data_IF_153575785965
#
_entry.id   IF_153575785965
#
_cell.length_a   1.000
_cell.length_b   1.000
_cell.length_c   1.000
_cell.angle_alpha   90.00
_cell.angle_beta   90.00
_cell.angle_gamma   90.00
#
_symmetry.space_group_name_H-M   'P 1'
#
loop_
_entity.id
_entity.type
_entity.pdbx_description
1 polymer ?
#
# COMPACT_ATOMS: atom_id res chain seq x y z
N UNK A 1 21.97 23.27 62.36
CA UNK A 1 20.86 21.76 61.69
C UNK A 1 20.55 21.74 60.16
N UNK A 2 21.76 21.84 59.60
CA UNK A 2 21.66 22.24 57.91
C UNK A 2 23.19 21.40 57.30
N UNK A 3 23.75 20.69 58.01
CA UNK A 3 24.89 20.05 57.41
C UNK A 3 24.61 18.39 57.13
N UNK A 4 23.57 17.81 57.73
CA UNK A 4 23.77 16.34 57.63
C UNK A 4 22.66 16.32 56.51
N UNK A 5 21.94 17.19 56.13
CA UNK A 5 20.56 17.13 55.07
C UNK A 5 21.77 17.09 53.80
N UNK A 6 22.59 18.15 53.71
CA UNK A 6 23.57 18.33 52.45
C UNK A 6 24.29 17.11 52.07
N UNK A 7 24.83 16.40 53.10
CA UNK A 7 25.53 15.30 53.20
C UNK A 7 24.84 14.00 52.66
N UNK A 8 23.64 14.01 53.40
CA UNK A 8 22.55 12.85 53.03
C UNK A 8 21.97 12.93 50.86
N UNK A 9 22.01 14.40 50.49
CA UNK A 9 21.58 14.15 49.47
C UNK A 9 22.82 14.28 48.33
N UNK A 10 24.04 14.53 48.69
CA UNK A 10 25.18 14.62 47.89
C UNK A 10 25.72 12.85 48.30
N UNK A 11 25.42 12.08 49.06
CA UNK A 11 25.86 10.88 48.86
C UNK A 11 24.46 9.62 48.18
N UNK A 12 23.17 10.12 48.26
CA UNK A 12 22.23 9.53 47.42
C UNK A 12 22.41 9.67 46.00
N UNK A 13 23.07 11.80 45.47
CA UNK A 13 23.21 11.79 44.24
C UNK A 13 24.50 10.96 43.80
N UNK A 14 25.34 10.69 44.47
CA UNK A 14 26.56 10.07 43.94
C UNK A 14 26.53 8.35 43.53
N UNK A 15 25.36 7.77 44.56
CA UNK A 15 25.08 6.26 44.39
C UNK A 15 24.15 6.51 43.26
N UNK A 16 23.10 7.18 42.57
CA UNK A 16 22.68 7.24 41.86
C UNK A 16 23.40 7.39 40.65
N UNK A 17 24.42 8.47 40.52
CA UNK A 17 25.35 8.44 39.60
C UNK A 17 26.03 7.32 38.92
N UNK A 18 26.55 6.49 40.39
CA UNK A 18 27.21 5.15 40.11
C UNK A 18 26.36 4.59 39.80
N UNK A 19 25.33 4.05 39.79
CA UNK A 19 24.04 2.99 39.40
C UNK A 19 23.50 3.27 37.81
N UNK A 20 23.85 4.12 37.72
CA UNK A 20 23.64 4.90 36.38
C UNK A 20 24.69 4.06 35.70
N UNK A 21 26.07 4.95 36.04
CA UNK A 21 27.08 4.59 35.09
C UNK A 21 27.23 2.85 34.98
N UNK A 22 26.64 2.28 36.22
CA UNK A 22 26.99 0.70 36.19
C UNK A 22 26.08 0.01 35.27
N UNK A 23 24.49 0.57 34.69
CA UNK A 23 23.95 0.48 34.36
C UNK A 23 23.89 0.81 32.63
N UNK A 24 24.64 1.42 32.51
CA UNK A 24 25.32 2.53 31.04
C UNK A 24 26.12 1.04 30.57
N UNK A 25 27.12 0.73 31.56
CA UNK A 25 28.17 -0.07 31.37
C UNK A 25 27.47 -1.44 30.88
N UNK A 26 26.49 -2.13 31.79
CA UNK A 26 25.80 -3.03 31.32
C UNK A 26 25.12 -3.09 30.22
N UNK A 27 24.20 -2.39 30.12
CA UNK A 27 23.54 -1.76 28.65
C UNK A 27 24.53 -1.76 26.86
N UNK A 28 25.78 -0.83 27.40
CA UNK A 28 26.72 -1.44 26.26
C UNK A 28 27.39 -2.98 26.39
N UNK A 29 27.53 -3.30 27.36
CA UNK A 29 28.09 -4.58 26.98
C UNK A 29 26.89 -5.37 26.72
N UNK A 30 25.92 -5.36 26.96
CA UNK A 30 24.74 -6.71 26.42
C UNK A 30 24.28 -5.56 25.44
N UNK A 31 24.62 -4.33 24.27
CA UNK A 31 24.45 -4.21 22.97
C UNK A 31 25.40 -4.89 22.18
N UNK A 32 27.09 -5.22 22.57
CA UNK A 32 27.96 -5.64 22.21
C UNK A 32 28.18 -7.36 22.43
N UNK A 33 27.56 -7.83 23.37
CA UNK A 33 27.10 -9.07 23.15
C UNK A 33 25.85 -9.25 22.33
N UNK A 34 25.34 -8.32 22.19
CA UNK A 34 24.20 -8.87 20.97
C UNK A 34 24.30 -8.64 19.13
N UNK A 35 25.29 -7.62 19.65
CA UNK A 35 26.28 -7.18 18.27
C UNK A 35 27.34 -8.18 17.69
N UNK A 36 27.42 -9.22 18.68
CA UNK A 36 28.51 -10.19 18.03
C UNK A 36 27.83 -11.45 18.97
N UNK A 37 27.39 -12.32 17.77
CA UNK A 37 26.69 -13.38 18.30
C UNK A 37 27.87 -14.36 18.39
N UNK A 38 27.94 -15.15 19.74
CA UNK A 38 29.02 -15.61 20.04
C UNK A 38 28.20 -16.58 21.27
N UNK A 39 28.14 -17.65 20.34
CA UNK A 39 27.38 -18.64 20.81
C UNK A 39 28.29 -19.34 21.78
N UNK A 40 28.24 -19.41 23.01
CA UNK A 40 28.30 -20.25 24.20
C UNK A 40 28.03 -21.87 23.85
N UNK A 41 29.01 -22.95 23.18
CA UNK A 41 28.41 -23.86 23.07
C UNK A 41 28.76 -24.61 24.14
N UNK A 42 27.73 -24.81 24.40
CA UNK A 42 28.07 -26.46 25.46
C UNK A 42 27.88 -27.56 24.36
N UNK A 43 28.81 -28.06 24.06
CA UNK A 43 28.50 -29.20 23.21
C UNK A 43 28.45 -30.49 25.21
N UNK A 44 27.20 -31.05 24.52
CA UNK A 44 27.00 -32.27 25.08
C UNK A 44 25.31 -32.47 25.01
N UNK A 45 25.38 -33.65 23.94
CA UNK A 45 23.97 -34.47 23.99
C UNK A 45 22.92 -34.25 22.86
N UNK A 46 23.00 -35.13 21.90
CA UNK A 46 21.98 -35.56 21.79
C UNK A 46 21.06 -35.23 20.44
N UNK A 47 21.11 -35.05 18.93
CA UNK A 47 19.45 -35.26 18.18
C UNK A 47 18.32 -34.37 18.85
N UNK A 48 18.18 -33.11 17.98
CA UNK A 48 17.07 -32.60 17.45
C UNK A 48 18.14 -31.43 16.40
N UNK A 49 17.81 -31.68 15.06
CA UNK A 49 18.09 -30.93 14.17
C UNK A 49 16.85 -30.16 13.64
N UNK A 50 16.58 -29.05 14.41
CA UNK A 50 15.62 -28.04 14.68
C UNK A 50 16.26 -26.75 14.50
N UNK A 51 16.79 -26.77 13.10
CA UNK A 51 17.07 -25.33 12.04
C UNK A 51 16.48 -24.15 12.71
N UNK A 52 17.07 -23.50 13.73
CA UNK A 52 16.32 -22.51 14.11
C UNK A 52 16.40 -21.86 12.06
N UNK A 53 15.39 -21.78 11.49
CA UNK A 53 15.55 -20.79 10.67
C UNK A 53 14.77 -19.55 11.50
N UNK A 54 16.01 -18.26 11.74
CA UNK A 54 15.51 -17.36 11.67
C UNK A 54 14.69 -16.61 11.39
N UNK A 55 13.51 -16.17 11.16
CA UNK A 55 12.94 -15.40 10.89
C UNK A 55 13.34 -14.37 10.13
N UNK A 56 12.73 -14.44 8.58
CA UNK A 56 13.63 -13.09 7.96
C UNK A 56 13.89 -12.17 8.50
N UNK A 57 14.82 -11.39 8.49
CA UNK A 57 15.43 -10.04 8.92
C UNK A 57 14.42 -9.36 7.88
N UNK A 58 13.29 -9.41 7.84
CA UNK A 58 11.81 -8.35 7.08
C UNK A 58 12.21 -6.77 7.58
N UNK A 59 12.76 -6.11 6.69
CA UNK A 59 12.71 -4.82 7.03
C UNK A 59 11.27 -4.13 6.31
N UNK A 60 11.05 -4.02 7.36
CA UNK A 60 9.46 -3.60 7.37
C UNK A 60 9.32 -2.75 6.18
N UNK A 61 8.39 -2.89 5.24
CA UNK A 61 7.86 -2.28 4.02
C UNK A 61 7.06 -1.01 4.60
N UNK A 62 7.09 0.52 3.97
CA UNK A 62 5.89 0.99 4.53
C UNK A 62 4.63 0.85 3.32
N UNK A 63 3.98 0.94 4.16
CA UNK A 63 2.74 0.95 2.71
C UNK A 63 2.05 2.42 2.26
N UNK A 64 2.55 1.98 0.60
CA UNK A 64 2.16 3.12 -0.27
C UNK A 64 0.97 2.42 -1.32
N UNK A 65 0.58 3.82 -1.92
CA UNK A 65 -0.62 3.59 -2.34
C UNK A 65 -0.81 4.73 -3.66
N UNK A 66 -1.06 4.67 -5.08
CA UNK A 66 -1.64 5.39 -6.04
C UNK A 66 -2.94 6.64 -5.07
N UNK A 67 -2.82 7.80 -5.28
CA UNK A 67 -4.05 8.75 -5.03
C UNK A 67 -3.80 9.34 -6.10
N UNK A 68 -5.52 9.83 -6.39
CA UNK A 68 -5.56 10.86 -7.42
C UNK A 68 -6.48 11.61 -6.36
N UNK A 69 -6.27 13.33 -6.72
CA UNK A 69 -6.53 14.23 -5.71
C UNK A 69 -7.11 15.14 -6.79
N UNK A 70 -8.34 16.24 -6.54
CA UNK A 70 -8.80 16.88 -6.83
C UNK A 70 -9.39 18.52 -5.88
N UNK A 71 -8.53 19.19 -6.04
CA UNK A 71 -9.09 20.36 -4.73
C UNK A 71 -9.54 21.55 -5.64
N UNK A 72 -11.00 21.64 -4.90
CA UNK A 72 -12.07 22.60 -5.28
C UNK A 72 -12.38 24.06 -4.96
N UNK A 73 -12.66 24.91 -5.71
CA UNK A 73 -12.71 26.29 -5.21
C UNK A 73 -14.15 26.63 -5.98
N UNK A 74 -14.28 27.97 -5.17
CA UNK A 74 -15.87 28.70 -6.60
C UNK A 74 -14.95 28.92 -7.79
N UNK A 75 -13.61 29.10 -8.01
CA UNK A 75 -12.97 29.20 -9.15
C UNK A 75 -12.11 28.45 -10.19
N UNK A 76 -12.67 27.22 -10.01
CA UNK A 76 -12.31 25.81 -10.34
C UNK A 76 -11.26 24.79 -9.73
N UNK A 77 -11.12 23.52 -10.56
CA UNK A 77 -10.41 22.78 -9.94
C UNK A 77 -8.90 22.62 -9.96
N UNK A 78 -8.30 22.27 -9.16
CA UNK A 78 -6.71 21.56 -9.53
C UNK A 78 -7.02 20.01 -9.36
N UNK A 79 -6.52 18.82 -10.02
CA UNK A 79 -6.40 18.06 -10.39
C UNK A 79 -4.82 17.48 -10.71
N UNK A 80 -4.79 16.07 -9.68
CA UNK A 80 -3.54 14.74 -10.55
C UNK A 80 -4.00 13.59 -9.97
N UNK A 81 -3.70 12.99 -11.21
CA UNK A 81 -3.71 11.86 -11.12
C UNK A 81 -2.41 10.90 -10.74
N UNK A 82 -1.11 11.45 -10.81
CA UNK A 82 0.04 10.57 -10.92
C UNK A 82 0.40 11.40 -9.77
N UNK A 83 0.22 10.63 -8.12
CA UNK A 83 0.61 10.69 -6.35
C UNK A 83 0.72 9.67 -6.16
N UNK A 84 1.15 9.60 -5.22
CA UNK A 84 1.95 8.66 -4.05
C UNK A 84 1.67 8.55 -2.82
N UNK A 85 1.16 7.97 -1.72
CA UNK A 85 1.25 8.39 -0.43
C UNK A 85 2.51 8.93 0.10
N UNK A 86 3.61 8.70 -0.48
CA UNK A 86 4.98 9.04 0.24
C UNK A 86 5.25 9.73 -0.71
N UNK A 87 5.00 10.40 -1.46
CA UNK A 87 5.85 11.47 -2.73
C UNK A 87 5.57 12.66 -1.78
N UNK A 88 6.63 13.53 -1.99
CA UNK A 88 6.68 14.89 -1.22
C UNK A 88 5.65 15.76 -1.71
N UNK A 89 5.14 15.43 -2.60
CA UNK A 89 3.70 16.56 -3.67
C UNK A 89 2.25 15.97 -3.02
N UNK A 90 2.49 15.17 -2.12
CA UNK A 90 1.17 14.46 -1.54
C UNK A 90 1.40 15.06 0.28
N UNK A 91 2.94 15.51 0.66
CA UNK A 91 2.42 16.03 1.90
C UNK A 91 1.69 17.11 2.24
N UNK A 92 1.26 18.07 1.91
CA UNK A 92 0.26 18.95 2.45
C UNK A 92 -1.21 18.50 2.43
N UNK A 93 -1.35 17.87 1.04
CA UNK A 93 -2.56 17.14 1.01
C UNK A 93 -2.97 15.67 2.62
N UNK A 94 -1.46 14.44 2.83
CA UNK A 94 -1.62 14.21 3.19
C UNK A 94 -2.20 14.42 4.89
N UNK A 95 -1.40 15.72 4.93
CA UNK A 95 -1.15 16.13 6.54
C UNK A 95 -2.73 16.89 6.65
N UNK A 96 -3.54 17.28 5.80
CA UNK A 96 -5.04 17.60 5.91
C UNK A 96 -5.55 16.20 6.40
N UNK A 97 -5.62 15.07 5.29
CA UNK A 97 -6.38 14.05 5.57
C UNK A 97 -6.00 13.35 6.79
N UNK A 98 -4.72 13.60 7.45
CA UNK A 98 -4.43 12.77 8.67
C UNK A 98 -4.47 13.34 10.01
N UNK A 99 -5.14 14.48 9.45
CA UNK A 99 -5.91 15.57 10.93
C UNK A 99 -6.98 15.39 10.77
N UNK A 100 -7.91 15.37 9.38
CA UNK A 100 -8.92 15.02 9.63
C UNK A 100 -9.81 13.92 10.21
N UNK A 101 -8.86 12.26 9.60
CA UNK A 101 -9.33 11.14 10.06
C UNK A 101 -8.61 10.86 11.55
N UNK A 102 -7.68 11.91 12.05
CA UNK A 102 -7.28 11.77 13.72
C UNK A 102 -8.19 12.30 14.74
N UNK A 103 -9.09 13.42 14.12
CA UNK A 103 -10.21 13.80 14.60
C UNK A 103 -11.94 13.53 14.33
N UNK A 104 -11.74 12.45 13.41
CA UNK A 104 -13.35 11.56 13.04
C UNK A 104 -13.87 10.58 13.71
N UNK A 105 -15.02 11.35 13.91
CA UNK A 105 -15.76 10.57 14.91
C UNK A 105 -16.79 10.14 14.18
N UNK A 106 -17.83 9.48 15.12
CA UNK A 106 -19.37 8.56 14.97
C UNK A 106 -19.60 9.05 13.58
N UNK A 107 -19.23 7.81 12.55
CA UNK A 107 -18.91 7.72 11.08
C UNK A 107 -20.96 7.44 11.22
N UNK A 108 -21.58 8.35 10.43
CA UNK A 108 -22.90 8.49 10.09
C UNK A 108 -23.18 8.00 8.86
N UNK A 109 -24.22 6.94 8.29
CA UNK A 109 -24.69 6.82 7.19
C UNK A 109 -25.31 8.14 6.53
N UNK A 110 -24.41 8.36 5.23
CA UNK A 110 -24.98 9.36 4.39
C UNK A 110 -25.66 8.83 3.06
N UNK A 111 -25.69 10.06 2.04
CA UNK A 111 -26.16 9.49 0.46
C UNK A 111 -25.49 9.99 -1.02
N UNK A 112 -25.81 9.49 -1.85
CA UNK A 112 -24.62 9.99 -3.19
C UNK A 112 -25.12 11.40 -3.21
N UNK A 113 -26.18 11.83 -2.79
CA UNK A 113 -26.47 13.23 -3.11
C UNK A 113 -26.01 14.59 -2.35
N UNK A 114 -25.52 13.85 -0.62
CA UNK A 114 -24.46 14.78 0.14
C UNK A 114 -23.18 14.73 -0.71
N UNK A 115 -22.73 13.45 -0.77
CA UNK A 115 -21.36 13.16 -1.37
C UNK A 115 -20.96 13.99 -2.57
N UNK A 116 -21.89 14.04 -3.34
CA UNK A 116 -22.02 14.68 -4.89
C UNK A 116 -22.46 16.33 -4.30
N UNK A 117 -23.12 16.77 -3.70
CA UNK A 117 -23.09 18.46 -3.16
C UNK A 117 -21.68 18.76 -2.53
N UNK A 118 -21.06 17.90 -2.07
CA UNK A 118 -19.52 17.92 -1.38
C UNK A 118 -18.46 18.70 -2.40
N UNK A 119 -18.73 17.69 -3.63
CA UNK A 119 -17.87 17.81 -4.24
C UNK A 119 -17.75 19.75 -5.23
N UNK A 120 -19.21 19.91 -4.98
CA UNK A 120 -19.46 21.52 -5.71
C UNK A 120 -19.23 22.67 -4.54
N UNK A 121 -18.59 22.33 -3.30
CA UNK A 121 -18.25 22.88 -1.92
C UNK A 121 -16.11 23.08 -2.34
N UNK A 122 -16.10 23.93 -1.55
CA UNK A 122 -14.61 24.01 -1.55
C UNK A 122 -14.24 22.86 -0.80
N UNK A 123 -13.31 21.99 -1.34
CA UNK A 123 -13.12 20.82 -0.85
C UNK A 123 -11.99 20.22 -1.52
N UNK A 124 -11.58 19.05 -0.83
CA UNK A 124 -10.24 18.26 -1.28
C UNK A 124 -10.78 16.99 -1.42
N UNK A 125 -10.93 16.13 -2.63
CA UNK A 125 -11.06 15.13 -2.92
C UNK A 125 -10.29 14.12 -2.83
N UNK A 126 -10.08 12.77 -2.74
CA UNK A 126 -9.13 11.92 -2.61
C UNK A 126 -9.89 10.54 -3.20
N UNK A 127 -8.81 9.42 -3.98
CA UNK A 127 -9.47 8.50 -4.86
C UNK A 127 -8.09 7.49 -4.63
N UNK A 128 -8.25 6.42 -3.88
CA UNK A 128 -7.44 5.83 -3.93
C UNK A 128 -7.76 4.30 -4.55
N UNK A 129 -7.92 4.66 -5.79
CA UNK A 129 -8.35 3.69 -6.73
C UNK A 129 -9.20 2.43 -6.66
N UNK A 130 -9.42 2.02 -5.41
CA UNK A 130 -9.86 0.94 -4.91
C UNK A 130 -10.77 0.90 -3.54
N UNK A 131 -11.46 0.23 -2.83
CA UNK A 131 -12.46 0.41 -2.11
C UNK A 131 -11.57 -0.39 -0.94
N UNK A 132 -10.69 0.15 0.40
CA UNK A 132 -10.26 -0.10 1.26
C UNK A 132 -10.79 -0.16 2.43
N UNK A 133 -9.96 -0.78 3.78
CA UNK A 133 -10.35 -0.70 5.14
C UNK A 133 -9.94 0.43 5.35
N UNK A 134 -11.04 1.64 6.39
CA UNK A 134 -10.22 2.73 6.78
C UNK A 134 -9.27 2.71 7.70
N UNK A 135 -8.93 1.75 8.62
CA UNK A 135 -7.54 1.28 8.97
C UNK A 135 -6.06 1.41 8.01
N UNK A 136 -6.40 0.50 7.07
CA UNK A 136 -5.53 0.85 6.03
C UNK A 136 -5.16 2.26 5.43
N UNK A 137 -6.02 2.43 4.89
CA UNK A 137 -6.38 4.39 4.34
C UNK A 137 -5.43 4.79 5.40
N UNK A 138 -5.79 4.85 6.65
CA UNK A 138 -5.49 5.24 7.47
C UNK A 138 -4.09 5.61 7.68
N UNK A 139 -3.40 4.51 7.95
CA UNK A 139 -2.12 4.15 7.59
C UNK A 139 -1.27 4.86 6.31
N UNK A 140 -1.59 4.43 5.38
CA UNK A 140 -1.27 5.11 4.02
C UNK A 140 -0.97 6.81 4.35
N UNK A 141 -1.86 7.15 5.09
CA UNK A 141 -1.71 8.69 5.69
C UNK A 141 -1.05 9.03 6.64
N UNK A 142 -0.70 7.80 7.32
CA UNK A 142 -0.11 7.91 8.38
C UNK A 142 -0.76 7.89 9.78
N UNK A 143 -2.07 8.31 9.40
CA UNK A 143 -3.31 8.17 10.88
C UNK A 143 -3.89 6.71 11.40
N UNK A 144 -4.51 6.78 12.67
CA UNK A 144 -4.89 6.08 13.03
C UNK A 144 -6.88 6.15 12.76
N UNK A 145 -7.56 5.16 12.40
CA UNK A 145 -9.04 4.55 12.52
C UNK A 145 -9.01 3.66 12.93
N UNK A 146 -10.90 3.64 13.22
CA UNK A 146 -11.56 2.51 13.33
C UNK A 146 -12.00 1.49 12.34
N UNK A 147 -11.96 0.59 12.43
CA UNK A 147 -12.23 -0.71 11.53
C UNK A 147 -13.38 -0.70 10.69
N UNK A 148 -14.38 -0.02 11.31
CA UNK A 148 -15.81 -0.31 10.82
C UNK A 148 -16.47 -0.17 9.81
N UNK A 149 -15.76 0.68 8.85
CA UNK A 149 -15.64 1.70 7.14
C UNK A 149 -14.58 0.87 6.37
N UNK A 150 -15.28 1.11 5.53
CA UNK A 150 -14.21 1.18 4.55
C UNK A 150 -14.41 2.01 3.41
N UNK A 151 -13.62 2.77 2.15
CA UNK A 151 -13.95 3.59 1.73
C UNK A 151 -12.68 3.64 0.35
N UNK A 152 -13.11 4.13 -0.73
CA UNK A 152 -12.38 4.11 -1.85
C UNK A 152 -12.01 6.19 -2.03
N UNK A 153 -13.09 6.57 -2.08
CA UNK A 153 -13.20 8.12 -2.11
C UNK A 153 -13.31 8.91 -0.76
N UNK A 154 -12.70 9.78 -0.76
CA UNK A 154 -13.18 10.37 0.57
C UNK A 154 -12.88 12.08 0.17
N UNK A 155 -13.73 12.92 0.91
CA UNK A 155 -13.90 13.93 0.55
C UNK A 155 -13.65 14.79 1.55
N UNK A 156 -13.02 16.36 1.81
CA UNK A 156 -12.94 17.26 2.61
C UNK A 156 -13.72 18.21 2.11
N UNK A 157 -15.01 18.75 2.89
CA UNK A 157 -16.16 19.80 2.30
C UNK A 157 -16.04 20.51 3.18
N UNK A 158 -16.11 22.04 3.02
CA UNK A 158 -16.57 23.09 3.85
C UNK A 158 -17.77 22.87 3.90
N UNK A 159 -18.23 22.89 5.19
CA UNK A 159 -19.58 23.12 5.52
C UNK A 159 -20.09 24.26 6.78
N UNK A 160 -20.84 25.55 6.54
CA UNK A 160 -20.53 26.12 7.58
C UNK A 160 -19.17 27.28 7.69
N UNK A 161 -18.92 26.67 9.10
CA UNK A 161 -17.38 27.60 9.24
C UNK A 161 -16.59 26.31 9.68
N UNK A 162 -17.19 24.74 9.72
CA UNK A 162 -16.35 23.88 9.80
C UNK A 162 -15.70 22.96 8.24
N UNK A 163 -15.37 21.66 8.74
CA UNK A 163 -14.73 20.57 7.88
C UNK A 163 -15.55 19.67 7.83
N UNK A 164 -16.07 18.80 6.73
CA UNK A 164 -16.67 17.46 6.90
C UNK A 164 -16.15 16.39 6.14
N UNK A 165 -16.07 15.23 6.72
CA UNK A 165 -15.30 14.06 6.19
C UNK A 165 -15.89 13.61 5.36
N UNK A 166 -16.08 13.43 4.11
CA UNK A 166 -17.23 11.95 3.36
C UNK A 166 -16.67 10.71 2.82
N UNK A 167 -17.23 9.53 2.88
CA UNK A 167 -16.37 8.34 2.73
C UNK A 167 -17.22 7.82 1.50
N UNK A 168 -17.04 7.22 1.08
CA UNK A 168 -17.71 6.05 -0.29
C UNK A 168 -17.10 4.77 -0.65
N UNK A 169 -17.40 3.51 -0.73
CA UNK A 169 -16.68 2.89 -1.47
C UNK A 169 -17.20 1.61 -2.73
N UNK A 170 -17.72 2.49 -3.12
CA UNK A 170 -19.13 2.16 -4.77
C UNK A 170 -19.61 0.75 -4.12
N UNK A 171 -19.37 0.27 -2.59
CA UNK A 171 -20.55 -0.40 -2.58
C UNK A 171 -21.46 -0.95 -1.54
N UNK A 172 -20.93 -0.75 0.04
CA UNK A 172 -21.67 -0.56 1.05
C UNK A 172 -22.62 0.46 1.44
N UNK A 173 -21.48 1.56 1.10
CA UNK A 173 -22.64 2.69 1.24
C UNK A 173 -21.95 4.23 1.58
N UNK A 174 -22.81 4.85 1.62
CA UNK A 174 -21.92 6.53 1.40
C UNK A 174 -21.91 7.02 3.22
N UNK A 175 -20.81 7.62 3.99
CA UNK A 175 -20.66 7.94 5.11
C UNK A 175 -20.22 9.07 5.20
N UNK A 176 -20.95 10.10 6.63
CA UNK A 176 -19.88 11.26 6.89
C UNK A 176 -19.67 11.27 8.41
N UNK A 177 -18.65 12.18 8.44
CA UNK A 177 -18.31 12.33 10.15
C UNK A 177 -18.05 13.98 9.68
N UNK A 178 -18.27 14.88 11.32
CA UNK A 178 -17.68 15.85 11.34
C UNK A 178 -15.89 15.70 11.67
N UNK A 179 -15.73 16.65 11.24
CA UNK A 179 -14.09 16.78 11.72
C UNK A 179 -13.66 17.71 12.74
N UNK A 180 -12.80 17.78 13.29
CA UNK A 180 -12.09 19.59 14.05
C UNK A 180 -11.28 20.33 12.87
N UNK A 181 -11.26 20.28 11.88
CA UNK A 181 -10.77 21.21 10.76
C UNK A 181 -11.75 22.53 10.69
N UNK A 182 -10.82 23.88 10.22
CA UNK A 182 -11.60 24.82 10.03
C UNK A 182 -11.77 24.54 8.72
N UNK A 183 -13.04 25.65 8.65
CA UNK A 183 -13.06 26.03 7.28
C UNK A 183 -11.70 26.52 6.23
N UNK A 184 -10.91 27.31 7.18
CA UNK A 184 -9.80 28.51 7.17
C UNK A 184 -8.61 27.00 6.09
N UNK A 185 -8.51 26.46 7.03
CA UNK A 185 -7.54 25.67 7.05
C UNK A 185 -7.83 24.98 5.30
N UNK A 186 -9.02 24.58 4.97
CA UNK A 186 -9.39 23.94 3.85
C UNK A 186 -8.79 24.59 2.89
N UNK A 187 -9.21 26.01 2.92
CA UNK A 187 -9.19 27.32 1.74
C UNK A 187 -7.46 27.80 1.98
N UNK A 188 -7.01 27.52 3.10
CA UNK A 188 -5.43 27.94 2.61
C UNK A 188 -5.03 26.47 1.88
N UNK A 189 -5.05 25.45 1.85
CA UNK A 189 -4.89 24.15 1.30
C UNK A 189 -5.28 24.29 0.09
N UNK A 190 -6.04 24.45 -0.59
CA UNK A 190 -6.75 24.46 -1.79
C UNK A 190 -6.04 25.81 -2.57
N UNK A 191 -5.87 26.97 -2.05
CA UNK A 191 -5.20 28.52 -2.35
C UNK A 191 -3.50 28.04 -2.58
N UNK A 192 -3.07 26.62 -2.50
CA UNK A 192 -1.98 26.44 -2.67
C UNK A 192 -1.49 26.09 -4.09
N UNK A 193 -2.84 25.20 -4.70
CA UNK A 193 -2.53 25.47 -5.74
C UNK A 193 -3.49 26.20 -7.12
N UNK A 194 -2.67 25.42 -8.22
CA UNK A 194 -3.27 26.31 -9.70
C UNK A 194 -4.14 25.52 -9.49
N UNK A 195 -5.05 26.19 -10.02
CA UNK A 195 -6.90 25.83 -10.22
C UNK A 195 -7.16 25.56 -11.95
N UNK A 196 -7.90 24.85 -12.46
CA UNK A 196 -8.21 24.94 -13.99
C UNK A 196 -7.95 23.95 -14.86
N UNK A 197 -6.90 23.56 -13.76
CA UNK A 197 -6.40 21.87 -15.16
C UNK A 197 -7.22 20.45 -15.19
N UNK A 198 -8.81 20.96 -14.36
CA UNK A 198 -9.20 19.56 -14.12
C UNK A 198 -10.39 20.06 -14.16
N UNK A 199 -11.21 18.74 -14.84
CA UNK A 199 -12.75 18.67 -14.54
C UNK A 199 -13.54 17.01 -14.55
N UNK A 200 -14.63 16.89 -13.49
CA UNK A 200 -15.40 15.81 -13.54
C UNK A 200 -16.09 15.63 -14.62
N UNK A 201 -16.60 14.01 -15.27
CA UNK A 201 -17.10 13.95 -16.32
C UNK A 201 -18.73 14.40 -16.00
N UNK A 202 -19.38 14.80 -14.43
CA UNK A 202 -20.75 15.15 -14.38
C UNK A 202 -20.82 16.69 -14.99
N UNK A 203 -19.45 17.74 -14.95
CA UNK A 203 -19.62 19.08 -15.19
C UNK A 203 -19.56 19.62 -16.67
N UNK A 204 -19.60 17.90 -17.93
CA UNK A 204 -19.30 18.05 -18.98
C UNK A 204 -20.61 18.08 -19.38
N UNK A 205 -21.02 18.52 -20.75
CA UNK A 205 -22.29 18.84 -21.45
C UNK A 205 -21.73 17.78 -22.82
N UNK A 206 -20.72 17.15 -23.11
CA UNK A 206 -20.51 16.62 -24.27
C UNK A 206 -21.16 14.92 -23.71
N UNK A 207 -22.17 14.42 -24.81
CA UNK A 207 -22.46 13.03 -24.61
C UNK A 207 -21.40 12.20 -24.29
N UNK A 208 -20.02 11.96 -25.21
CA UNK A 208 -19.55 10.98 -25.09
C UNK A 208 -18.60 11.33 -23.74
N UNK A 209 -18.80 12.75 -22.37
CA UNK A 209 -17.85 12.50 -21.40
C UNK A 209 -19.16 11.92 -20.42
N UNK A 210 -20.43 12.26 -20.90
CA UNK A 210 -21.73 11.76 -20.25
C UNK A 210 -21.87 10.45 -20.11
N UNK A 211 -21.23 9.60 -21.47
CA UNK A 211 -21.11 7.99 -21.28
C UNK A 211 -20.50 6.93 -20.47
N UNK A 212 -19.43 8.07 -19.81
CA UNK A 212 -18.72 7.60 -18.44
C UNK A 212 -19.23 8.05 -17.07
N UNK A 213 -18.60 7.07 -15.89
CA UNK A 213 -18.84 7.20 -14.80
C UNK A 213 -18.65 8.80 -14.31
N UNK A 214 -19.55 9.34 -13.81
CA UNK A 214 -19.95 11.10 -13.66
C UNK A 214 -18.81 11.30 -12.71
N UNK A 215 -17.98 10.14 -11.93
CA UNK A 215 -16.64 10.32 -11.17
C UNK A 215 -15.55 10.60 -12.09
N UNK A 216 -15.47 10.43 -13.41
CA UNK A 216 -14.29 9.94 -14.04
C UNK A 216 -13.72 11.27 -14.00
N UNK A 217 -12.04 11.45 -14.09
CA UNK A 217 -11.49 12.69 -13.22
C UNK A 217 -10.56 12.73 -14.94
N UNK A 218 -10.68 14.22 -15.80
CA UNK A 218 -10.07 14.80 -16.37
C UNK A 218 -9.18 15.92 -16.30
N UNK A 219 -7.49 15.91 -16.87
CA UNK A 219 -6.63 16.86 -16.97
C UNK A 219 -6.36 17.66 -18.05
N UNK A 220 -6.47 18.75 -18.13
CA UNK A 220 -5.99 19.60 -19.41
C UNK A 220 -5.09 20.40 -18.95
N UNK A 221 -3.84 20.71 -19.44
CA UNK A 221 -3.52 19.36 -20.11
C UNK A 221 -3.18 18.08 -20.15
N UNK A 222 -3.14 16.94 -20.59
CA UNK A 222 -3.23 15.67 -20.50
C UNK A 222 -1.68 15.28 -19.76
N UNK A 223 -1.54 14.89 -18.82
CA UNK A 223 -0.53 14.33 -17.94
C UNK A 223 1.08 14.24 -18.69
N UNK A 224 2.11 14.05 -18.73
CA UNK A 224 3.29 13.35 -19.45
C UNK A 224 3.80 11.98 -18.64
N UNK A 225 3.38 11.08 -18.97
CA UNK A 225 3.67 9.85 -18.36
C UNK A 225 5.16 9.52 -19.18
N UNK A 226 5.98 8.40 -18.52
CA UNK A 226 7.00 7.97 -19.82
C UNK A 226 6.50 6.30 -19.79
N UNK A 227 7.06 5.90 -20.62
CA UNK A 227 7.01 4.28 -21.17
C UNK A 227 8.08 3.56 -19.47
N UNK A 228 7.16 2.10 -19.24
CA UNK A 228 7.91 1.41 -18.87
C UNK A 228 8.79 0.19 -19.34
N UNK A 229 10.11 -0.30 -19.36
CA UNK A 229 10.25 -1.11 -20.05
C UNK A 229 9.98 -2.67 -18.48
N UNK A 230 9.86 -3.90 -19.28
CA UNK A 230 9.35 -4.93 -18.47
C UNK A 230 10.39 -5.73 -18.18
N UNK A 231 10.96 -6.54 -17.25
CA UNK A 231 11.82 -7.43 -16.70
C UNK A 231 10.84 -8.23 -15.59
N UNK A 232 11.78 -9.85 -15.68
CA UNK A 232 11.71 -10.49 -14.82
C UNK A 232 12.71 -11.28 -13.99
N UNK A 233 13.03 -10.28 -12.51
CA UNK A 233 13.96 -10.71 -11.79
C UNK A 233 13.89 -11.70 -11.64
N UNK A 234 13.94 -12.97 -11.87
CA UNK A 234 14.14 -14.42 -11.17
C UNK A 234 15.91 -15.03 -11.42
N UNK A 235 16.29 -14.53 -11.43
CA UNK A 235 17.89 -14.72 -12.09
C UNK A 235 18.29 -15.28 -10.59
N UNK A 236 17.96 -15.10 -9.43
CA UNK A 236 18.96 -15.89 -8.70
C UNK A 236 16.86 -16.71 -7.44
N UNK A 237 16.81 -17.52 -8.23
CA UNK A 237 16.18 -18.48 -7.48
C UNK A 237 16.25 -18.81 -5.70
N UNK A 238 17.40 -18.80 -5.63
CA UNK A 238 18.03 -19.48 -4.21
C UNK A 238 17.75 -18.36 -3.52
N UNK A 239 17.51 -16.92 -3.67
CA UNK A 239 17.02 -16.11 -2.75
C UNK A 239 15.72 -16.10 -1.99
N UNK A 240 14.67 -16.10 -3.33
CA UNK A 240 13.69 -16.66 -3.45
C UNK A 240 13.14 -17.39 -2.27
N UNK A 241 14.07 -18.76 -2.87
CA UNK A 241 13.51 -19.73 -1.83
C UNK A 241 13.82 -19.47 -0.53
N UNK A 242 14.72 -19.08 -0.16
CA UNK A 242 15.43 -18.35 1.17
C UNK A 242 14.22 -17.07 1.86
N UNK A 243 14.33 -16.59 1.32
CA UNK A 243 12.99 -15.43 1.32
C UNK A 243 11.78 -16.11 2.35
N UNK A 244 11.54 -16.98 1.15
CA UNK A 244 10.43 -18.12 1.66
C UNK A 244 10.80 -19.05 2.70
N UNK A 245 11.71 -19.23 3.24
CA UNK A 245 12.13 -20.36 4.33
C UNK A 245 12.25 -21.87 3.76
N UNK A 246 12.47 -21.69 2.00
CA UNK A 246 12.40 -23.32 1.08
C UNK A 246 13.97 -23.02 1.52
N UNK A 247 14.82 -24.59 1.68
CA UNK A 247 15.90 -24.86 1.29
C UNK A 247 16.34 -24.97 -0.07
N UNK A 248 17.45 -23.85 -0.60
CA UNK A 248 17.65 -24.15 -2.18
C UNK A 248 18.50 -25.56 -2.29
N UNK A 249 19.16 -26.04 -1.50
CA UNK A 249 19.80 -27.37 -1.83
C UNK A 249 19.11 -28.51 -1.98
N UNK A 250 17.42 -28.42 -1.53
CA UNK A 250 16.97 -29.67 -1.56
C UNK A 250 16.87 -30.98 -2.68
N UNK A 251 16.67 -31.91 -2.35
CA UNK A 251 16.39 -33.11 -3.90
C UNK A 251 15.09 -33.22 -4.26
N UNK A 252 14.24 -32.31 -3.10
CA UNK A 252 12.47 -32.27 -4.19
C UNK A 252 12.47 -31.27 -5.06
N UNK A 253 13.72 -30.71 -5.67
CA UNK A 253 13.95 -29.44 -7.08
C UNK A 253 13.64 -29.83 -8.00
N UNK A 254 12.84 -29.56 -9.00
CA UNK A 254 12.98 -30.11 -10.30
C UNK A 254 12.20 -29.32 -11.22
N UNK A 255 12.66 -29.44 -12.74
CA UNK A 255 11.65 -28.58 -13.68
C UNK A 255 10.54 -29.74 -14.26
N UNK A 256 9.46 -29.08 -14.36
CA UNK A 256 8.56 -29.85 -14.88
C UNK A 256 8.50 -29.56 -16.28
N UNK A 257 7.59 -30.26 -17.31
CA UNK A 257 7.12 -30.46 -18.36
C UNK A 257 6.61 -28.89 -18.87
N UNK A 258 6.55 -27.92 -18.18
CA UNK A 258 6.14 -26.45 -18.55
C UNK A 258 7.62 -25.86 -18.51
N UNK A 259 8.42 -26.41 -17.70
CA UNK A 259 9.75 -25.38 -17.98
C UNK A 259 9.58 -24.83 -16.19
N UNK A 260 8.68 -24.91 -15.66
CA UNK A 260 8.44 -24.21 -13.96
C UNK A 260 9.38 -24.99 -13.29
N UNK A 261 10.27 -24.34 -12.41
CA UNK A 261 10.70 -24.97 -11.10
C UNK A 261 9.62 -25.42 -10.24
N UNK A 262 10.23 -26.53 -9.91
CA UNK A 262 8.95 -27.01 -8.59
C UNK A 262 9.78 -27.38 -7.19
N UNK A 263 9.47 -26.51 -6.04
CA UNK A 263 10.28 -27.19 -4.93
C UNK A 263 9.49 -27.45 -3.87
N UNK A 264 9.63 -28.82 -3.73
CA UNK A 264 8.88 -29.46 -2.33
C UNK A 264 9.58 -29.66 -1.18
N UNK A 265 8.71 -29.08 -0.02
CA UNK A 265 9.55 -29.40 0.86
C UNK A 265 8.50 -29.90 2.26
N UNK A 266 8.39 -30.91 2.69
CA UNK A 266 7.36 -31.41 3.81
C UNK A 266 6.23 -31.61 2.80
N UNK A 267 5.03 -30.78 3.27
CA UNK A 267 3.69 -30.68 2.78
C UNK A 267 3.65 -29.59 1.88
N UNK A 268 4.41 -28.51 1.72
CA UNK A 268 3.65 -27.04 0.91
C UNK A 268 4.81 -27.81 -0.35
N UNK A 269 4.40 -26.76 -1.61
CA UNK A 269 4.93 -27.05 -2.33
C UNK A 269 4.97 -25.24 -2.81
N UNK A 270 6.26 -24.65 -3.72
CA UNK A 270 6.54 -24.11 -4.61
C UNK A 270 6.95 -24.17 -6.03
N UNK A 271 6.09 -23.28 -6.72
CA UNK A 271 6.58 -23.37 -7.96
C UNK A 271 6.37 -22.10 -9.04
N UNK A 272 7.92 -21.67 -9.63
CA UNK A 272 8.41 -20.70 -10.20
C UNK A 272 8.16 -20.97 -11.20
N UNK A 273 7.36 -20.06 -12.48
CA UNK A 273 7.27 -20.08 -13.46
C UNK A 273 8.33 -19.41 -14.61
N UNK A 274 8.22 -19.66 -15.74
CA UNK A 274 9.20 -18.83 -16.56
C UNK A 274 8.10 -17.83 -17.02
N UNK A 275 7.60 -17.69 -16.90
CA UNK A 275 6.81 -15.89 -17.02
C UNK A 275 7.29 -15.35 -15.98
N UNK A 276 7.50 -15.41 -15.26
CA UNK A 276 7.72 -14.87 -13.52
C UNK A 276 6.49 -14.86 -12.71
N UNK A 277 5.77 -15.94 -12.80
CA UNK A 277 5.16 -16.13 -11.77
C UNK A 277 5.43 -16.85 -10.86
N UNK A 278 5.27 -16.62 -9.43
CA UNK A 278 5.18 -17.45 -7.97
C UNK A 278 4.18 -18.21 -8.07
N UNK A 279 3.73 -19.15 -7.41
CA UNK A 279 2.79 -20.18 -7.00
C UNK A 279 3.33 -20.66 -5.86
N UNK A 280 2.46 -20.14 -4.09
CA UNK A 280 2.67 -21.12 -3.31
C UNK A 280 1.77 -21.74 -2.66
N UNK A 281 1.70 -23.04 -2.58
CA UNK A 281 0.60 -23.71 -1.43
C UNK A 281 1.03 -24.31 -0.15
N UNK A 282 0.44 -24.16 0.94
CA UNK A 282 0.30 -24.72 1.80
C UNK A 282 0.40 -26.14 2.24
N UNK A 283 0.95 -27.14 3.07
CA UNK A 283 -0.33 -28.32 3.03
C UNK A 283 0.05 -28.80 4.16
N UNK A 284 -0.02 -27.84 5.35
CA UNK A 284 0.12 -27.87 7.01
C UNK A 284 1.71 -27.87 7.54
N UNK A 285 2.81 -28.64 6.78
CA UNK A 285 3.91 -28.42 7.15
C UNK A 285 5.32 -28.58 6.57
N UNK A 286 6.33 -27.54 6.99
CA UNK A 286 5.93 -26.32 7.37
C UNK A 286 5.27 -25.21 6.84
N UNK A 287 5.09 -24.49 7.86
CA UNK A 287 4.17 -23.06 7.29
C UNK A 287 4.78 -22.14 7.07
N UNK A 288 4.12 -21.21 5.97
CA UNK A 288 4.67 -19.99 5.94
C UNK A 288 4.13 -18.59 6.67
N UNK A 289 4.88 -18.81 7.86
CA UNK A 289 4.16 -17.56 8.95
C UNK A 289 4.44 -16.57 8.64
N UNK A 290 3.72 -14.88 8.72
CA UNK A 290 3.52 -13.95 8.57
C UNK A 290 3.57 -12.91 9.60
N UNK A 291 2.79 -13.38 10.49
CA UNK A 291 2.53 -13.14 11.80
C UNK A 291 2.26 -14.03 13.17
N UNK A 292 3.29 -14.23 13.80
CA UNK A 292 3.34 -15.11 15.01
C UNK A 292 2.13 -14.47 16.34
N UNK A 293 1.29 -13.67 16.17
CA UNK A 293 0.15 -13.33 17.22
C UNK A 293 -1.17 -13.71 16.42
N UNK A 294 -1.53 -14.15 17.14
CA UNK A 294 -3.04 -15.20 16.89
C UNK A 294 -3.90 -14.21 16.70
N UNK A 295 -3.83 -13.33 17.67
CA UNK A 295 -4.74 -11.74 17.85
C UNK A 295 -4.86 -10.57 16.89
N UNK A 296 -3.26 -11.13 15.42
CA UNK A 296 -3.15 -9.82 14.67
C UNK A 296 -4.30 -9.41 13.88
N UNK A 297 -4.39 -8.04 14.13
CA UNK A 297 -5.28 -6.52 13.41
C UNK A 297 -5.45 -7.01 11.86
N UNK A 298 -6.18 -6.93 11.84
CA UNK A 298 -6.41 -6.74 9.71
C UNK A 298 -4.73 -6.03 9.26
N UNK A 299 -5.01 -4.69 9.96
CA UNK A 299 -3.53 -4.05 9.98
C UNK A 299 -2.18 -4.19 9.64
N UNK A 300 -1.99 -5.34 10.62
CA UNK A 300 -0.78 -6.03 11.14
C UNK A 300 -1.00 -6.97 9.88
N UNK A 301 -1.58 -7.87 9.80
CA UNK A 301 -1.61 -8.84 8.25
C UNK A 301 -1.53 -8.20 7.32
N UNK A 302 -2.06 -6.81 6.97
CA UNK A 302 -1.81 -6.36 5.33
C UNK A 302 -0.33 -5.48 5.37
N UNK A 303 0.27 -5.39 6.76
CA UNK A 303 1.60 -4.56 6.67
C UNK A 303 2.77 -6.02 6.33
N UNK A 304 2.69 -6.88 7.07
CA UNK A 304 3.24 -8.50 7.10
C UNK A 304 3.27 -9.05 5.97
N UNK A 305 1.77 -9.06 5.10
CA UNK A 305 1.64 -9.34 3.48
C UNK A 305 2.84 -8.25 2.65
N UNK A 306 2.42 -7.38 2.92
CA UNK A 306 3.30 -5.84 2.09
C UNK A 306 4.90 -6.66 2.33
N UNK A 307 5.73 -6.28 3.55
CA UNK A 307 6.74 -6.51 3.89
C UNK A 307 7.35 -7.76 3.14
N UNK A 308 6.46 -8.84 3.50
CA UNK A 308 6.89 -10.13 2.65
C UNK A 308 7.28 -10.16 1.29
N UNK A 309 6.37 -9.64 0.73
CA UNK A 309 6.32 -9.23 -1.32
C UNK A 309 7.16 -8.40 -1.49
N UNK A 310 7.27 -7.06 -0.85
CA UNK A 310 8.91 -6.43 -1.29
C UNK A 310 9.98 -7.47 -1.02
N UNK A 311 10.13 -7.85 0.52
CA UNK A 311 11.53 -8.78 0.46
C UNK A 311 11.67 -9.95 -0.54
N UNK A 312 10.57 -10.20 -1.36
CA UNK A 312 10.86 -11.16 -2.85
C UNK A 312 11.21 -10.27 -3.85
N UNK A 313 11.00 -8.46 -3.97
CA UNK A 313 11.17 -7.67 -5.00
C UNK A 313 12.58 -7.59 -4.57
N UNK A 314 13.42 -7.39 -3.76
CA UNK A 314 14.18 -6.47 -3.24
C UNK A 314 15.96 -6.73 -3.63
N UNK A 315 16.05 -7.39 -4.67
CA UNK A 315 17.48 -7.78 -5.39
C UNK A 315 17.34 -6.87 -6.76
N UNK A 316 15.71 -6.28 -7.01
CA UNK A 316 15.27 -6.02 -8.18
C UNK A 316 14.96 -4.17 -7.82
N UNK A 317 15.83 -3.62 -7.92
CA UNK A 317 15.31 -2.11 -8.09
C UNK A 317 14.81 -1.81 -9.36
N UNK A 318 13.33 -1.69 -8.80
CA UNK A 318 12.41 -1.16 -10.15
C UNK A 318 11.80 0.44 -9.90
N UNK A 319 11.59 1.12 -10.57
CA UNK A 319 10.65 2.59 -10.57
C UNK A 319 9.25 2.63 -10.06
N UNK A 320 8.70 1.30 -10.01
CA UNK A 320 7.22 0.66 -9.89
C UNK A 320 7.02 -0.19 -8.36
N UNK A 321 6.59 0.03 -7.72
CA UNK A 321 6.45 -0.17 -5.95
C UNK A 321 4.64 -1.09 -6.00
N UNK A 322 4.65 -1.88 -5.24
CA UNK A 322 3.81 -2.47 -4.71
C UNK A 322 2.59 -1.85 -4.01
N UNK A 323 1.32 -1.84 -4.47
CA UNK A 323 -0.03 -1.67 -3.14
C UNK A 323 -0.86 -2.21 -2.75
N UNK A 324 -1.75 -2.26 -1.64
CA UNK A 324 -2.97 -2.92 -1.25
C UNK A 324 -4.38 -2.41 -2.32
N UNK A 325 -4.53 -3.74 -3.06
CA UNK A 325 -5.50 -3.33 -4.08
C UNK A 325 -6.54 -3.64 -3.46
N UNK A 326 -6.62 -4.68 -2.46
CA UNK A 326 -7.87 -5.62 -2.01
C UNK A 326 -7.45 -6.09 -0.67
N UNK A 327 -8.55 -6.21 0.33
CA UNK A 327 -8.65 -6.98 1.24
C UNK A 327 -10.24 -7.44 1.51
N UNK A 328 -9.90 -8.91 1.77
CA UNK A 328 -11.60 -9.05 2.15
C UNK A 328 -11.40 -10.44 2.97
N UNK A 329 -12.05 -10.33 3.50
CA UNK A 329 -12.96 -11.13 4.62
C UNK A 329 -13.33 -12.63 4.23
N UNK A 330 -12.47 -13.46 4.18
CA UNK A 330 -13.23 -15.02 3.70
C UNK A 330 -13.87 -16.10 4.27
N UNK A 331 -14.10 -17.24 4.04
CA UNK A 331 -14.47 -18.56 4.77
C UNK A 331 -13.02 -18.78 4.85
N UNK A 332 -12.20 -19.24 4.24
CA UNK A 332 -10.86 -19.47 4.70
C UNK A 332 -10.02 -18.54 4.91
N UNK A 333 -10.74 -17.38 5.22
CA UNK A 333 -9.19 -16.43 6.18
C UNK A 333 -9.60 -14.85 5.32
N UNK A 334 -8.18 -14.16 5.47
CA UNK A 334 -8.39 -13.17 5.03
C UNK A 334 -7.30 -13.00 3.03
N UNK A 335 -7.97 -12.76 2.22
CA UNK A 335 -7.45 -12.46 1.00
C UNK A 335 -7.25 -11.30 0.87
N UNK A 336 -6.13 -10.90 0.41
CA UNK A 336 -5.21 -9.85 0.04
C UNK A 336 -4.68 -9.68 -0.95
N UNK A 337 -5.04 -9.01 -1.78
CA UNK A 337 -4.76 -8.99 -3.46
C UNK A 337 -3.76 -7.55 -3.07
N UNK A 338 -2.48 -7.33 -4.15
CA UNK A 338 -1.70 -6.28 -4.65
C UNK A 338 -1.53 -6.10 -6.09
N UNK A 339 -1.19 -4.54 -6.37
CA UNK A 339 -0.86 -4.31 -7.74
C UNK A 339 0.53 -3.63 -7.76
N UNK A 340 0.61 -3.32 -9.25
CA UNK A 340 1.69 -2.52 -9.25
C UNK A 340 1.60 -0.94 -9.53
N UNK A 341 2.48 0.19 -9.27
CA UNK A 341 2.16 1.50 -9.49
C UNK A 341 3.38 2.28 -9.69
N UNK A 342 3.36 2.92 -10.57
CA UNK A 342 4.61 3.79 -11.37
C UNK A 342 4.28 5.06 -11.04
N UNK A 343 4.82 5.81 -9.96
CA UNK A 343 4.61 7.26 -10.05
C UNK A 343 3.21 7.95 -9.62
N UNK A 344 2.30 6.63 -9.15
CA UNK A 344 1.04 7.14 -8.81
C UNK A 344 -0.07 6.88 -9.83
N UNK A 345 0.91 6.15 -11.05
CA UNK A 345 0.04 5.44 -12.34
C UNK A 345 -0.25 3.77 -11.62
N UNK A 346 -1.55 3.35 -11.63
CA UNK A 346 -1.33 1.87 -12.02
C UNK A 346 -1.00 1.34 -13.08
N UNK A 347 -0.54 0.09 -13.02
CA UNK A 347 -0.14 -1.02 -13.78
C UNK A 347 -1.10 -2.37 -13.99
N UNK A 348 -1.76 -2.09 -14.56
CA UNK A 348 -3.20 -3.87 -15.07
C UNK A 348 -2.40 -4.37 -15.77
N UNK A 349 -2.68 -5.73 -15.56
CA UNK A 349 -2.48 -6.69 -16.33
C UNK A 349 -3.59 -7.57 -17.38
N UNK A 350 -3.67 -7.49 -18.32
CA UNK A 350 -4.14 -7.29 -19.59
C UNK A 350 -5.71 -8.67 -19.13
N UNK A 351 -5.40 -9.65 -18.20
CA UNK A 351 -6.41 -10.81 -17.85
C UNK A 351 -6.83 -10.17 -16.52
N UNK A 352 -6.76 -9.10 -16.28
CA UNK A 352 -7.59 -8.19 -14.83
C UNK A 352 -7.02 -9.10 -13.62
N UNK A 353 -5.79 -9.70 -14.05
CA UNK A 353 -6.10 -10.23 -12.51
C UNK A 353 -4.63 -9.15 -11.34
N UNK A 354 -4.60 -9.44 -10.42
CA UNK A 354 -3.71 -8.88 -9.21
C UNK A 354 -2.57 -9.10 -9.59
N UNK A 355 -1.62 -8.52 -9.12
CA UNK A 355 -0.17 -8.80 -9.44
C UNK A 355 0.10 -10.06 -7.58
N UNK A 356 -0.32 -9.31 -6.67
CA UNK A 356 -0.20 -10.52 -6.09
C UNK A 356 -1.80 -10.90 -5.52
N UNK A 357 -1.99 -12.30 -4.90
CA UNK A 357 -3.15 -12.97 -4.30
C UNK A 357 -2.60 -13.74 -3.39
N UNK A 358 -2.74 -13.60 -1.87
CA UNK A 358 -2.32 -13.86 -1.06
C UNK A 358 -3.40 -13.98 0.20
N UNK A 359 -4.13 -15.63 0.51
CA UNK A 359 -4.92 -15.61 1.93
C UNK A 359 -3.97 -16.13 2.82
N UNK A 360 -4.52 -15.52 3.88
CA UNK A 360 -3.95 -15.37 5.36
C UNK A 360 -4.81 -15.97 5.89
N UNK A 361 -4.65 -17.00 6.99
CA UNK A 361 -5.01 -17.96 8.12
C UNK A 361 -4.51 -18.00 9.11
N UNK A 362 -5.18 -17.17 10.66
CA UNK A 362 -4.44 -17.55 11.71
C UNK A 362 -2.56 -17.34 11.43
N UNK A 363 -2.38 -16.23 10.67
CA UNK A 363 -0.98 -15.50 10.56
C UNK A 363 -0.37 -16.43 9.73
N UNK A 364 -0.70 -17.22 8.84
CA UNK A 364 0.18 -18.36 7.92
C UNK A 364 -0.61 -17.87 6.60
N UNK A 365 0.14 -17.95 5.33
CA UNK A 365 0.17 -17.57 4.31
C UNK A 365 -0.27 -19.54 3.65
N UNK A 366 -1.95 -19.65 2.87
CA UNK A 366 -2.21 -21.06 3.28
C UNK A 366 -2.02 -21.19 1.58
N UNK A 367 -2.55 -19.88 0.80
CA UNK A 367 -1.86 -20.20 -0.55
C UNK A 367 -1.63 -18.55 -0.87
N UNK A 368 -0.61 -18.62 -1.88
CA UNK A 368 -0.10 -17.40 -2.84
C UNK A 368 0.23 -17.25 -4.04
N UNK A 369 -0.09 -16.63 -4.93
CA UNK A 369 0.17 -16.42 -6.42
C UNK A 369 0.94 -15.13 -6.69
N UNK A 370 1.80 -14.58 -6.56
CA UNK A 370 2.90 -13.34 -7.08
C UNK A 370 3.49 -13.17 -8.27
N UNK A 371 3.35 -12.72 -9.49
CA UNK A 371 3.67 -11.84 -10.56
C UNK A 371 5.03 -11.21 -10.52
N UNK A 372 5.97 -11.76 -10.06
CA UNK A 372 7.48 -11.07 -10.16
C UNK A 372 7.53 -10.32 -11.29
N UNK A 373 7.49 -9.02 -11.06
CA UNK A 373 7.98 -8.02 -12.05
C UNK A 373 8.43 -6.67 -11.73
N UNK A 374 9.58 -6.37 -12.94
CA UNK A 374 10.91 -5.15 -12.14
C UNK A 374 10.20 -4.58 -13.54
N UNK A 375 9.78 -2.83 -13.29
CA UNK A 375 9.63 -1.80 -14.50
C UNK A 375 10.59 -1.04 -14.23
N UNK A 376 10.59 -0.51 -15.20
CA UNK A 376 12.23 0.77 -15.27
C UNK A 376 11.34 2.04 -16.15
N UNK A 377 11.63 3.39 -15.63
CA UNK A 377 11.34 4.21 -16.40
C UNK A 377 12.07 3.99 -17.18
N UNK A 378 11.82 4.46 -18.77
CA UNK A 378 12.57 4.68 -19.94
C UNK A 378 12.44 6.65 -20.54
N UNK A 379 13.27 6.79 -21.17
CA UNK A 379 13.71 8.53 -21.55
C UNK A 379 12.65 8.80 -22.08
N UNK A 380 11.63 7.37 -23.10
CA UNK A 380 10.47 8.10 -23.92
C UNK A 380 9.38 8.10 -23.39
N UNK A 381 9.06 9.15 -23.38
CA UNK A 381 7.04 9.68 -22.97
C UNK A 381 6.42 8.81 -24.01
N UNK A 382 5.35 8.13 -22.93
CA UNK A 382 4.05 7.92 -23.63
C UNK A 382 3.27 8.74 -24.23
N UNK A 383 2.32 8.01 -25.31
CA UNK A 383 1.23 8.78 -26.22
C UNK A 383 0.07 8.24 -25.71
N UNK A 384 -0.63 9.40 -25.05
CA UNK A 384 -1.77 9.31 -24.36
C UNK A 384 -2.79 9.13 -26.06
N UNK A 385 -3.78 9.12 -26.23
CA UNK A 385 -5.00 9.12 -27.23
C UNK A 385 -5.39 10.03 -26.83
N UNK A 386 -6.00 10.78 -27.47
CA UNK A 386 -6.60 12.40 -27.47
C UNK A 386 -7.68 11.96 -26.67
N UNK A 387 -8.29 12.75 -25.47
CA UNK A 387 -9.32 12.20 -24.48
C UNK A 387 -10.31 12.09 -25.82
N UNK A 388 -10.45 12.60 -26.81
CA UNK A 388 -12.78 12.93 -27.52
C UNK A 388 -12.44 11.30 -27.59
N UNK A 389 -10.91 10.81 -28.96
CA UNK A 389 -11.08 9.42 -29.26
C UNK A 389 -11.18 8.38 -27.78
N UNK A 390 -10.47 8.49 -26.95
CA UNK A 390 -10.42 7.56 -25.81
C UNK A 390 -12.09 7.54 -25.29
N UNK A 391 -12.24 8.64 -25.41
CA UNK A 391 -14.16 8.82 -24.41
C UNK A 391 -14.88 8.26 -26.00
N UNK A 392 -14.94 8.23 -27.42
CA UNK A 392 -15.43 7.32 -28.39
C UNK A 392 -15.08 5.70 -28.15
N UNK A 393 -14.07 5.34 -27.65
CA UNK A 393 -13.98 3.95 -27.67
C UNK A 393 -14.59 3.60 -26.34
N UNK A 394 -14.87 4.36 -25.11
CA UNK A 394 -14.94 4.10 -23.65
C UNK A 394 -16.25 3.90 -23.86
N UNK A 395 -16.97 4.78 -24.65
CA UNK A 395 -18.86 4.55 -24.67
C UNK A 395 -19.60 3.42 -25.31
N UNK A 396 -18.67 2.39 -25.78
CA UNK A 396 -18.68 1.25 -25.75
C UNK A 396 -19.11 0.54 -24.38
N UNK A 397 -18.85 1.07 -23.09
CA UNK A 397 -18.79 0.22 -21.94
C UNK A 397 -19.41 1.38 -21.03
N UNK A 398 -20.75 1.24 -21.46
CA UNK A 398 -21.72 2.81 -20.91
C UNK A 398 -21.60 2.65 -19.26
N UNK A 399 -21.28 3.38 -18.57
CA UNK A 399 -20.64 3.97 -16.56
C UNK A 399 -19.72 3.51 -16.63
N UNK A 400 -19.01 3.28 -17.43
CA UNK A 400 -17.38 2.71 -16.91
C UNK A 400 -16.48 3.74 -16.62
N UNK A 401 -15.90 3.37 -15.42
CA UNK A 401 -14.58 4.95 -15.12
C UNK A 401 -13.93 5.26 -16.01
N UNK A 402 -13.57 5.88 -16.50
CA UNK A 402 -12.44 6.00 -17.62
C UNK A 402 -11.26 6.85 -16.98
N UNK A 403 -10.14 6.16 -17.00
CA UNK A 403 -8.84 6.99 -15.91
C UNK A 403 -7.39 6.27 -16.49
N UNK A 404 -6.48 6.94 -16.50
CA UNK A 404 -5.02 6.64 -16.95
C UNK A 404 -4.34 5.97 -15.87
N UNK A 405 -3.84 4.71 -16.58
CA UNK A 405 -2.82 3.58 -16.56
C UNK A 405 -1.91 2.67 -17.72
N UNK A 406 -1.09 1.89 -16.64
CA UNK A 406 -0.59 1.34 -17.85
C UNK A 406 -1.23 -0.09 -18.14
N UNK A 407 -0.74 -0.73 -19.50
CA UNK A 407 -1.26 -1.99 -18.97
C UNK A 407 -0.06 -2.94 -19.44
N UNK A 408 0.36 -4.22 -18.72
CA UNK A 408 1.01 -4.97 -18.78
C UNK A 408 1.12 -6.29 -19.45
N UNK A 409 1.48 -6.53 -21.09
CA UNK A 409 1.26 -7.58 -21.78
C UNK A 409 2.06 -8.76 -21.55
N UNK A 410 2.88 -8.69 -20.42
CA UNK A 410 4.09 -9.89 -20.00
C UNK A 410 5.50 -9.58 -20.19
N UNK A 411 5.35 -8.66 -21.55
CA UNK A 411 7.21 -8.55 -21.91
C UNK A 411 7.25 -7.46 -22.77
N UNK A 412 8.91 -6.52 -22.51
CA UNK A 412 9.03 -5.30 -23.29
C UNK A 412 8.58 -4.16 -22.83
N UNK A 413 8.26 -3.36 -23.83
CA UNK A 413 7.87 -1.73 -23.33
C UNK A 413 6.14 -1.84 -23.41
N UNK A 414 5.97 -0.81 -22.04
CA UNK A 414 4.38 -0.55 -21.63
C UNK A 414 4.15 1.13 -21.73
N UNK A 415 3.61 1.20 -22.14
CA UNK A 415 2.98 3.14 -22.55
C UNK A 415 1.47 3.58 -21.39
N UNK A 416 1.92 4.34 -20.85
CA UNK A 416 0.41 4.74 -20.68
C UNK A 416 -0.49 5.01 -21.38
N UNK A 417 -1.67 5.12 -20.80
CA UNK A 417 -3.42 4.47 -21.63
C UNK A 417 -4.23 5.00 -21.13
N UNK A 418 -5.48 5.22 -21.67
CA UNK A 418 -6.83 5.37 -21.19
C UNK A 418 -7.27 4.19 -21.10
N UNK A 419 -7.81 3.70 -19.57
CA UNK A 419 -8.37 1.72 -19.31
C UNK A 419 -10.02 2.86 -19.11
N UNK A 420 -10.60 1.97 -19.37
CA UNK A 420 -12.34 2.02 -19.03
C UNK A 420 -12.06 0.90 -17.84
N UNK A 421 -12.51 1.07 -16.80
CA UNK A 421 -12.79 0.41 -15.37
C UNK A 421 -14.03 0.15 -14.53
#
# INVERSE_FOLDING_TARGET
MSEHTRKHRDFIQNITIALLFVSAVLLFAQTQIYGLGVHTGSFLSGSDLSVDIAAPNQTEAALTAPVRVVATSAFGRYGSMALTTDSDSFEPLRGLLEQALLSAQDYRASNGQSFFNALKSTSIYYDFLVPLPLPVLAELVRADAEESVSARRLILAGEGDGVSLYLWDDATGYYRCDTALSLEILEQTVNQYELGNAFFAFESSDPYVQSVSPYSLFLDPEPVLPELSISIPLSDSDRLLLSLGFNPNTQYRYTDSSGAEVVREGERTLRLHTDGTLSYQSGGSPALVITTSEEASLLEIVEAANSLLHSLLASAAGDAELYVEGVEQTEDGILLRFGYQAGGVPIRFRDGQSAAEITVAGGVISDMTFRVRQYTVEGTASLLLPLRQALAIAAQQEGAELSIGYADGGAGTISAGWLAE
#
